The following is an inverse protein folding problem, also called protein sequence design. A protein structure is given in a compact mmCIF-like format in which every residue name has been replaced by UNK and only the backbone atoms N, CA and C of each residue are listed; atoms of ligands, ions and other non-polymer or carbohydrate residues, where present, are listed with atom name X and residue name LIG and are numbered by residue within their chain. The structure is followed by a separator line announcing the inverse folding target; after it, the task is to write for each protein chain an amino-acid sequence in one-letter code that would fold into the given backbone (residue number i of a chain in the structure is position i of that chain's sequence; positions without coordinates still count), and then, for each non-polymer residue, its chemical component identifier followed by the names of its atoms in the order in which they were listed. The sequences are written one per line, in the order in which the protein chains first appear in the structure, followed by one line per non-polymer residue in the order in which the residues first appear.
data_IF_157978738802
#
_entry.id   IF_157978738802
#
_cell.length_a   1.000
_cell.length_b   1.000
_cell.length_c   1.000
_cell.angle_alpha   90.00
_cell.angle_beta   90.00
_cell.angle_gamma   90.00
#
_symmetry.space_group_name_H-M   'P 1'
#
loop_
_entity.id
_entity.type
_entity.pdbx_description
1 polymer ?
#
# COMPACT_ATOMS: atom_id res chain seq x y z
N UNK A 1 58.11 -13.85 32.79
CA UNK A 1 57.05 -14.81 33.00
C UNK A 1 55.75 -14.75 32.16
N UNK A 2 55.54 -15.08 31.08
CA UNK A 2 54.32 -16.10 30.85
C UNK A 2 53.03 -16.04 31.12
N UNK A 3 52.32 -15.47 29.85
CA UNK A 3 51.05 -16.08 29.84
C UNK A 3 50.04 -15.44 30.44
N UNK A 4 48.52 -14.99 29.89
CA UNK A 4 47.72 -15.65 29.36
C UNK A 4 46.43 -14.54 28.82
N UNK A 5 46.46 -14.66 27.43
CA UNK A 5 45.02 -15.41 26.52
C UNK A 5 43.72 -14.57 27.43
N UNK A 6 43.12 -13.95 26.32
CA UNK A 6 41.42 -14.36 25.93
C UNK A 6 40.69 -13.32 25.48
N UNK A 7 40.48 -13.91 23.75
CA UNK A 7 40.04 -13.08 22.94
C UNK A 7 38.42 -12.07 23.43
N UNK A 8 37.64 -11.61 23.40
CA UNK A 8 36.34 -11.32 23.16
C UNK A 8 36.41 -10.79 21.99
N UNK A 9 35.97 -11.75 21.10
CA UNK A 9 35.21 -12.00 19.64
C UNK A 9 33.67 -11.79 19.77
N UNK A 10 33.73 -9.86 19.82
CA UNK A 10 31.61 -9.75 19.74
C UNK A 10 31.42 -9.16 18.42
N UNK A 11 31.18 -10.28 17.57
CA UNK A 11 30.01 -10.46 16.76
C UNK A 11 29.24 -8.68 16.27
N UNK A 12 30.05 -8.43 15.27
CA UNK A 12 29.52 -7.37 14.48
C UNK A 12 28.17 -8.00 13.86
N UNK A 13 26.63 -8.21 14.81
CA UNK A 13 25.65 -8.16 13.85
C UNK A 13 25.24 -7.26 12.65
N UNK A 14 25.67 -7.64 11.97
CA UNK A 14 24.95 -7.14 10.59
C UNK A 14 23.62 -7.63 10.29
N UNK A 15 22.62 -6.44 10.69
CA UNK A 15 21.35 -6.45 10.57
C UNK A 15 21.29 -5.70 9.36
N UNK A 16 21.58 -6.41 8.20
CA UNK A 16 21.00 -6.02 7.11
C UNK A 16 19.94 -6.94 6.22
N UNK A 17 18.85 -6.50 6.60
CA UNK A 17 17.25 -7.34 6.04
C UNK A 17 16.38 -5.41 5.96
N UNK A 18 16.84 -5.12 5.81
CA UNK A 18 15.78 -3.33 5.45
C UNK A 18 14.70 -4.62 4.09
N UNK A 19 13.27 -5.09 4.65
CA UNK A 19 12.62 -5.21 3.66
C UNK A 19 11.97 -3.38 3.09
N UNK A 20 12.43 -3.67 1.92
CA UNK A 20 11.93 -2.16 1.09
C UNK A 20 11.04 -2.51 0.32
N UNK A 21 10.15 -1.84 1.26
CA UNK A 21 8.66 -1.93 0.93
C UNK A 21 8.76 -0.14 1.05
N UNK A 22 7.76 0.64 0.57
CA UNK A 22 7.39 1.65 0.87
C UNK A 22 5.50 1.43 1.49
N UNK A 23 5.73 1.94 3.07
CA UNK A 23 4.35 1.47 3.57
C UNK A 23 3.40 2.25 2.74
N UNK A 24 2.59 0.86 2.51
CA UNK A 24 1.21 1.31 1.61
C UNK A 24 0.18 1.33 2.28
N UNK A 25 -1.49 1.62 1.67
CA UNK A 25 -2.74 1.66 2.00
C UNK A 25 -3.29 0.60 1.18
N UNK A 26 -3.60 -0.66 1.66
CA UNK A 26 -4.39 -1.60 0.01
C UNK A 26 -5.78 -1.69 0.32
N UNK A 27 -6.32 -1.59 -0.44
CA UNK A 27 -7.83 -1.79 -0.81
C UNK A 27 -7.91 -3.13 -1.54
N UNK A 28 -8.93 -4.03 -1.28
CA UNK A 28 -9.04 -5.53 -1.81
C UNK A 28 -10.54 -4.89 -2.23
N UNK A 29 -10.39 -6.15 -3.40
CA UNK A 29 -12.09 -6.17 -4.24
C UNK A 29 -13.36 -6.45 -3.05
N UNK A 30 -13.07 -7.13 -1.91
CA UNK A 30 -13.98 -7.33 -1.01
C UNK A 30 -14.65 -6.52 -0.21
N UNK A 31 -13.61 -4.76 0.28
CA UNK A 31 -14.02 -3.99 0.78
C UNK A 31 -14.97 -3.53 0.75
N UNK A 32 -16.26 -2.92 1.60
CA UNK A 32 -16.93 -2.31 1.64
C UNK A 32 -16.71 -1.14 1.73
N UNK A 33 -17.66 0.09 1.15
CA UNK A 33 -17.57 1.33 1.08
C UNK A 33 -17.17 2.35 2.45
N UNK A 34 -17.67 1.59 3.48
CA UNK A 34 -17.28 1.95 4.48
C UNK A 34 -16.09 1.76 4.91
N UNK A 35 -15.28 0.78 4.22
CA UNK A 35 -13.83 0.14 4.65
C UNK A 35 -12.93 1.41 3.41
N UNK A 36 -13.59 1.17 2.28
CA UNK A 36 -13.02 2.39 1.24
C UNK A 36 -12.92 4.06 2.04
N UNK A 37 -14.12 4.59 2.70
CA UNK A 37 -14.41 5.56 3.40
C UNK A 37 -13.04 5.67 4.49
N UNK A 38 -12.64 4.46 5.07
CA UNK A 38 -11.66 4.44 6.23
C UNK A 38 -10.20 4.69 5.60
N UNK A 39 -9.77 3.79 4.43
CA UNK A 39 -8.89 4.11 3.91
C UNK A 39 -8.53 5.69 3.44
N UNK A 40 -9.56 6.33 2.69
CA UNK A 40 -9.70 7.22 2.14
C UNK A 40 -8.95 8.28 3.49
N UNK A 41 -9.38 8.33 4.22
CA UNK A 41 -9.27 8.98 5.79
C UNK A 41 -7.78 8.84 6.23
N UNK A 42 -7.45 7.64 5.86
CA UNK A 42 -6.19 7.30 6.63
C UNK A 42 -5.11 7.63 5.75
N UNK A 43 -5.20 7.62 4.42
CA UNK A 43 -4.64 7.95 3.26
C UNK A 43 -4.22 9.65 4.14
N UNK A 44 -5.03 10.28 3.79
CA UNK A 44 -4.96 11.64 4.38
C UNK A 44 -4.14 12.15 5.80
N UNK A 45 -4.12 11.09 6.52
CA UNK A 45 -3.70 11.31 7.77
C UNK A 45 -2.09 10.63 7.94
N UNK A 46 -2.09 9.51 7.33
CA UNK A 46 -0.78 8.85 6.77
C UNK A 46 0.15 10.00 6.04
N UNK A 47 -0.35 10.33 5.09
CA UNK A 47 0.23 11.02 3.60
C UNK A 47 -0.05 12.35 3.60
N UNK A 48 -1.21 13.06 4.39
CA UNK A 48 -1.14 14.23 3.94
C UNK A 48 -1.85 14.58 2.55
N UNK A 49 -2.29 13.59 2.03
CA UNK A 49 -2.97 14.04 1.01
C UNK A 49 -4.10 13.37 0.51
N UNK A 50 -5.01 14.42 0.14
CA UNK A 50 -6.51 13.87 0.06
C UNK A 50 -6.76 12.98 -1.07
N UNK A 51 -7.10 11.63 -1.05
CA UNK A 51 -7.51 10.88 -2.09
C UNK A 51 -8.68 10.63 -2.56
N UNK A 52 -9.64 10.30 -3.57
CA UNK A 52 -10.89 9.28 -3.55
C UNK A 52 -10.74 8.20 -4.44
N UNK A 53 -11.35 7.23 -3.60
CA UNK A 53 -11.64 5.51 -4.25
C UNK A 53 -13.24 5.24 -4.72
N UNK A 54 -13.70 5.78 -6.15
CA UNK A 54 -15.12 5.33 -6.51
C UNK A 54 -14.75 4.14 -6.98
N UNK A 55 -15.85 3.74 -6.52
CA UNK A 55 -16.32 2.23 -6.68
C UNK A 55 -17.51 2.55 -8.16
N UNK A 56 -16.80 2.07 -9.34
CA UNK A 56 -17.90 1.95 -10.65
C UNK A 56 -18.78 1.25 -10.93
N UNK A 57 -18.82 0.15 -10.27
CA UNK A 57 -19.31 -1.16 -10.23
C UNK A 57 -18.75 -2.69 -9.18
N UNK A 58 -19.95 -3.34 -9.14
CA UNK A 58 -19.40 -4.74 -8.23
C UNK A 58 -19.99 -5.65 -9.19
N UNK A 59 -19.63 -6.79 -8.65
CA UNK A 59 -20.29 -8.45 -9.25
C UNK A 59 -21.57 -8.34 -8.17
N UNK A 60 -22.37 -9.82 -8.75
CA UNK A 60 -23.00 -10.32 -7.84
C UNK A 60 -22.67 -10.77 -6.76
N UNK A 61 -20.91 -11.57 -6.36
CA UNK A 61 -21.19 -11.44 -4.76
C UNK A 61 -20.21 -9.88 -4.07
N UNK A 62 -20.76 -9.03 -4.57
CA UNK A 62 -20.58 -7.66 -4.44
C UNK A 62 -19.37 -7.29 -4.07
N UNK A 63 -18.19 -8.26 -4.95
CA UNK A 63 -16.73 -8.21 -5.24
C UNK A 63 -16.65 -6.57 -6.15
N UNK A 64 -15.63 -5.69 -5.79
CA UNK A 64 -15.50 -4.53 -6.52
C UNK A 64 -14.79 -5.39 -7.79
N UNK A 65 -15.91 -4.66 -8.83
CA UNK A 65 -14.83 -5.41 -10.43
C UNK A 65 -14.31 -3.59 -11.21
N UNK A 66 -15.37 -2.84 -10.89
CA UNK A 66 -14.35 -1.15 -11.90
C UNK A 66 -13.86 -0.38 -10.56
N UNK A 67 -12.96 0.14 -10.30
CA UNK A 67 -12.49 1.18 -9.31
C UNK A 67 -12.05 2.04 -10.10
N UNK A 68 -12.09 3.38 -9.70
CA UNK A 68 -11.03 4.37 -10.18
C UNK A 68 -10.50 5.30 -8.87
N UNK A 69 -9.24 5.39 -8.62
CA UNK A 69 -8.52 6.44 -7.36
C UNK A 69 -8.30 7.24 -8.28
N UNK A 70 -8.29 8.48 -7.81
CA UNK A 70 -8.13 9.90 -7.82
C UNK A 70 -6.90 10.80 -6.62
N UNK A 71 -5.95 11.06 -7.04
CA UNK A 71 -5.26 11.55 -5.65
C UNK A 71 -5.19 13.32 -5.88
N UNK A 72 -5.72 13.77 -5.47
CA UNK A 72 -5.64 15.92 -5.45
C UNK A 72 -4.58 16.32 -4.78
N UNK A 73 -4.12 17.52 -5.51
CA UNK A 73 -2.87 18.44 -5.21
C UNK A 73 -3.42 18.94 -3.88
N UNK A 74 -2.74 20.09 -3.17
CA UNK A 74 -3.13 20.90 -2.21
C UNK A 74 -3.86 21.91 -2.83
N UNK A 75 -3.59 22.25 -4.34
CA UNK A 75 -4.88 23.40 -4.70
C UNK A 75 -6.27 22.37 -5.32
N UNK A 76 -6.22 21.30 -4.41
CA UNK A 76 -7.81 21.01 -4.70
C UNK A 76 -7.96 20.35 -5.87
N UNK A 77 -6.76 20.14 -7.19
CA UNK A 77 -7.29 19.87 -8.54
C UNK A 77 -6.50 18.52 -7.95
N UNK A 78 -7.21 17.70 -9.40
CA UNK A 78 -6.89 16.39 -9.46
C UNK A 78 -5.44 16.36 -10.25
N UNK A 79 -3.94 15.56 -9.27
CA UNK A 79 -3.02 15.24 -9.36
C UNK A 79 -2.33 14.25 -10.36
N UNK A 80 -3.33 13.04 -9.89
CA UNK A 80 -2.97 11.71 -10.62
C UNK A 80 -4.08 10.77 -10.06
N UNK A 81 -4.03 9.59 -11.04
CA UNK A 81 -4.45 8.67 -10.63
C UNK A 81 -4.88 6.78 -11.09
N UNK A 82 -5.23 6.11 -11.25
CA UNK A 82 -5.44 5.04 -11.66
C UNK A 82 -6.45 3.91 -11.34
N UNK A 83 -6.88 3.67 -12.20
CA UNK A 83 -8.39 3.03 -12.53
C UNK A 83 -7.98 1.54 -13.56
N UNK A 84 -9.07 0.39 -12.83
CA UNK A 84 -8.83 -0.73 -13.59
C UNK A 84 -10.51 -1.41 -13.49
N UNK A 85 -10.62 -1.83 -14.58
CA UNK A 85 -12.16 -2.30 -15.22
C UNK A 85 -12.08 -3.82 -14.81
N UNK A 86 -11.37 -4.65 -14.09
CA UNK A 86 -11.14 -5.72 -13.46
C UNK A 86 -10.56 -5.80 -12.70
N UNK A 87 -10.49 -5.32 -11.42
CA UNK A 87 -9.74 -4.84 -10.26
C UNK A 87 -9.76 -5.92 -9.52
N UNK A 88 -8.68 -6.13 -8.71
CA UNK A 88 -8.34 -7.05 -7.88
C UNK A 88 -8.43 -6.41 -6.72
N UNK A 89 -7.07 -5.73 -6.63
CA UNK A 89 -6.25 -5.03 -5.56
C UNK A 89 -5.52 -3.35 -5.81
N UNK A 90 -5.68 -2.26 -5.08
CA UNK A 90 -5.04 -1.10 -5.17
C UNK A 90 -4.40 -1.05 -3.91
N UNK A 91 -3.39 -0.70 -4.29
CA UNK A 91 -2.06 0.10 -3.20
C UNK A 91 -1.86 1.45 -2.98
N UNK A 92 -2.57 2.26 -1.88
CA UNK A 92 -1.93 3.60 -2.22
C UNK A 92 -0.97 3.84 -1.23
N UNK A 93 0.08 4.82 -2.19
CA UNK A 93 1.62 5.33 -1.53
C UNK A 93 1.81 6.93 -1.60
N UNK A 94 2.51 7.24 -0.43
CA UNK A 94 2.84 8.60 -0.80
C UNK A 94 3.16 8.97 -2.12
N UNK A 95 3.46 8.39 -3.23
CA UNK A 95 4.00 9.00 -4.03
C UNK A 95 3.05 8.40 -5.19
N UNK A 96 2.03 7.99 -4.73
CA UNK A 96 0.86 7.00 -6.23
C UNK A 96 0.13 6.33 -5.87
N UNK A 97 -0.04 5.48 -6.41
CA UNK A 97 -0.91 4.03 -6.90
C UNK A 97 -0.51 3.24 -7.38
N UNK A 98 -0.71 1.98 -7.15
CA UNK A 98 -0.69 0.89 -8.01
C UNK A 98 -1.99 -0.23 -8.51
N UNK A 99 -2.20 -0.89 -9.47
CA UNK A 99 -3.82 -1.43 -9.12
C UNK A 99 -3.38 -2.59 -10.04
N UNK A 100 -3.79 -3.81 -9.45
CA UNK A 100 -3.50 -4.95 -9.57
C UNK A 100 -4.80 -5.81 -10.55
N UNK A 101 -4.67 -6.22 -11.88
CA UNK A 101 -6.34 -7.10 -11.93
C UNK A 101 -6.56 -8.13 -11.09
N UNK A 102 -7.89 -8.86 -11.11
CA UNK A 102 -8.13 -9.52 -10.80
C UNK A 102 -7.80 -11.17 -11.30
N UNK A 103 -7.00 -11.59 -10.46
CA UNK A 103 -6.12 -12.98 -10.91
C UNK A 103 -4.71 -12.38 -10.27
N UNK A 104 -4.07 -11.28 -10.53
CA UNK A 104 -2.82 -10.70 -10.42
C UNK A 104 -2.64 -10.16 -8.91
N UNK A 105 -3.65 -10.63 -8.02
CA UNK A 105 -3.09 -9.59 -6.74
C UNK A 105 -2.06 -9.80 -6.00
N UNK A 106 -1.41 -11.32 -6.45
CA UNK A 106 0.16 -11.39 -5.38
C UNK A 106 1.25 -10.83 -6.54
N UNK A 107 1.31 -9.74 -7.82
CA UNK A 107 2.07 -8.96 -8.39
C UNK A 107 2.40 -7.50 -7.57
N UNK A 108 1.29 -7.38 -6.68
CA UNK A 108 1.27 -5.62 -5.68
C UNK A 108 1.71 -6.59 -4.14
N UNK A 109 2.99 -5.90 -3.73
CA UNK A 109 3.37 -6.56 -2.29
C UNK A 109 2.31 -6.22 -1.08
N UNK A 110 2.75 -7.29 -0.19
CA UNK A 110 1.59 -6.61 0.83
C UNK A 110 2.24 -5.50 1.51
N UNK A 111 1.89 -4.17 2.25
CA UNK A 111 2.23 -3.54 2.96
C UNK A 111 2.48 -3.87 4.44
N UNK A 112 3.94 -3.89 4.87
CA UNK A 112 4.62 -4.43 5.99
C UNK A 112 3.44 -3.76 7.12
N UNK A 113 2.64 -4.46 8.57
CA UNK A 113 2.26 -4.14 9.05
C UNK A 113 2.90 -3.17 9.86
#
# INVERSE_FOLDING_TARGET
MKTVLLGILCFALSFTSYATGEPGLRVEKTFTDSQIRAVERQAIQSYGVKVQIRVLSRNARNEITNLSFVRYGQDGKEGGGCSSDKFGVLLIMKSGCQIADAGFESRIPMPEK
#
